data_IF_647962394733
#
_entry.id   IF_647962394733
#
_cell.length_a   1.000
_cell.length_b   1.000
_cell.length_c   1.000
_cell.angle_alpha   90.00
_cell.angle_beta   90.00
_cell.angle_gamma   90.00
#
_symmetry.space_group_name_H-M   'P 1'
#
loop_
_entity.id
_entity.type
_entity.pdbx_description
1 polymer ?
#
# COMPACT_ATOMS: atom_id res chain seq x y z
N UNK A 1 -3.57 7.44 -20.51
CA UNK A 1 -3.02 7.74 -19.19
C UNK A 1 -3.95 9.26 -18.33
N UNK A 2 -4.99 8.62 -18.10
CA UNK A 2 -5.98 9.95 -17.61
C UNK A 2 -5.26 10.45 -16.72
N UNK A 3 -5.12 11.75 -16.29
CA UNK A 3 -4.63 12.68 -15.28
C UNK A 3 -5.22 12.44 -14.44
N UNK A 4 -4.55 12.15 -13.35
CA UNK A 4 -4.64 11.96 -11.53
C UNK A 4 -5.18 13.17 -11.57
N UNK A 5 -6.60 13.42 -11.16
CA UNK A 5 -7.22 14.39 -10.92
C UNK A 5 -6.96 14.92 -9.62
N UNK A 6 -6.37 15.26 -9.34
CA UNK A 6 -5.93 15.88 -7.86
C UNK A 6 -6.89 16.67 -6.91
N UNK A 7 -7.52 17.71 -8.23
CA UNK A 7 -8.97 18.39 -7.52
C UNK A 7 -10.15 17.39 -7.11
N UNK A 8 -10.35 16.20 -7.34
CA UNK A 8 -10.90 15.42 -6.61
C UNK A 8 -10.39 15.04 -5.10
N UNK A 9 -9.18 14.50 -5.03
CA UNK A 9 -8.52 14.06 -4.01
C UNK A 9 -8.66 15.60 -2.65
N UNK A 10 -8.73 16.80 -3.37
CA UNK A 10 -8.47 17.52 -2.63
C UNK A 10 -10.15 17.99 -2.33
N UNK A 11 -10.78 17.86 -2.95
CA UNK A 11 -12.30 18.23 -2.67
C UNK A 11 -12.95 17.13 -1.66
N UNK A 12 -12.83 16.10 -1.57
CA UNK A 12 -12.83 15.27 -0.86
C UNK A 12 -12.67 15.31 0.85
N UNK A 13 -11.16 15.37 0.66
CA UNK A 13 -10.37 15.76 1.95
C UNK A 13 -10.76 17.20 2.71
N UNK A 14 -10.80 17.99 1.75
CA UNK A 14 -11.29 19.51 2.65
C UNK A 14 -12.34 19.00 3.83
N UNK A 15 -13.74 18.88 3.80
CA UNK A 15 -13.94 18.24 4.95
C UNK A 15 -13.42 17.69 6.14
N UNK A 16 -12.66 16.95 5.75
CA UNK A 16 -11.28 16.15 6.63
C UNK A 16 -10.14 16.88 7.03
N UNK A 17 -10.08 18.16 6.81
CA UNK A 17 -8.96 18.82 7.02
C UNK A 17 -8.18 18.88 8.18
N UNK A 18 -9.04 18.86 9.20
CA UNK A 18 -8.63 18.94 10.86
C UNK A 18 -7.51 17.38 11.02
N UNK A 19 -8.27 16.36 10.74
CA UNK A 19 -8.13 15.14 11.09
C UNK A 19 -6.63 15.00 10.31
N UNK A 20 -6.71 15.39 8.90
CA UNK A 20 -5.47 15.18 8.19
C UNK A 20 -4.30 15.96 8.57
N UNK A 21 -4.78 16.96 8.75
CA UNK A 21 -3.42 18.02 9.26
C UNK A 21 -3.04 17.51 10.83
N UNK A 22 -3.98 17.06 11.86
CA UNK A 22 -3.32 16.58 12.66
C UNK A 22 -2.69 14.96 12.48
N UNK A 23 -3.25 14.19 11.92
CA UNK A 23 -2.72 13.33 11.30
C UNK A 23 -1.12 13.19 10.54
N UNK A 24 -1.04 14.02 9.84
CA UNK A 24 0.49 14.77 9.65
C UNK A 24 1.15 15.41 9.90
N UNK A 25 0.38 16.37 10.94
CA UNK A 25 1.68 16.49 12.44
C UNK A 25 2.11 15.20 13.24
N UNK A 26 1.17 14.63 13.95
CA UNK A 26 1.55 13.20 14.15
C UNK A 26 2.54 12.41 13.47
N UNK A 27 2.91 12.32 12.16
CA UNK A 27 3.61 11.79 11.34
C UNK A 27 5.01 12.51 11.40
N UNK A 28 4.70 13.59 11.58
CA UNK A 28 6.45 14.95 11.53
C UNK A 28 6.98 14.24 13.06
N UNK A 29 6.23 14.31 14.39
CA UNK A 29 6.81 13.80 15.48
C UNK A 29 7.45 11.97 14.92
N UNK A 30 6.64 11.55 14.73
CA UNK A 30 7.09 10.11 13.95
C UNK A 30 8.12 10.18 13.93
N UNK A 31 8.67 10.81 12.60
CA UNK A 31 9.91 10.86 12.07
C UNK A 31 10.92 11.73 12.50
N UNK A 32 10.55 12.56 13.31
CA UNK A 32 11.74 12.98 14.49
C UNK A 32 12.25 12.40 15.45
N UNK A 33 11.28 11.71 16.07
CA UNK A 33 11.67 10.65 17.15
C UNK A 33 12.48 9.46 16.22
N UNK A 34 12.20 9.25 14.82
CA UNK A 34 12.81 7.90 14.06
C UNK A 34 14.02 8.48 13.91
N UNK A 35 14.86 9.44 13.80
CA UNK A 35 15.97 10.03 13.58
C UNK A 35 16.83 9.91 14.77
N UNK A 36 15.64 10.63 16.14
CA UNK A 36 16.65 10.96 17.57
C UNK A 36 17.14 9.43 18.05
N UNK A 37 15.87 8.37 17.81
CA UNK A 37 16.11 7.31 18.54
C UNK A 37 17.80 6.55 18.59
N UNK A 38 17.98 6.35 16.89
CA UNK A 38 19.56 5.93 16.38
C UNK A 38 20.87 7.29 16.93
N UNK A 39 20.33 8.76 17.22
CA UNK A 39 21.33 9.23 17.61
C UNK A 39 21.70 9.19 19.21
N UNK A 40 20.61 8.85 19.78
CA UNK A 40 20.56 8.90 21.02
C UNK A 40 21.49 7.05 21.25
N UNK A 41 21.09 6.27 20.68
CA UNK A 41 21.85 4.92 20.82
C UNK A 41 22.93 5.33 20.68
N UNK A 42 24.08 6.02 19.61
CA UNK A 42 24.92 6.15 19.44
C UNK A 42 25.83 6.53 20.51
N UNK A 43 25.33 8.18 20.84
CA UNK A 43 25.57 8.92 22.21
C UNK A 43 25.60 7.63 23.44
N UNK A 44 24.35 6.91 23.54
CA UNK A 44 24.72 5.72 24.63
C UNK A 44 26.38 4.85 24.20
N UNK A 45 26.58 4.48 22.72
CA UNK A 45 27.43 3.66 22.61
C UNK A 45 29.02 4.46 22.95
N UNK A 46 28.88 5.86 22.61
CA UNK A 46 30.04 6.58 22.84
C UNK A 46 30.27 6.74 24.26
N UNK A 47 29.43 6.88 24.95
CA UNK A 47 29.74 7.49 26.43
C UNK A 47 30.22 5.75 27.29
N UNK A 48 29.88 4.55 26.66
CA UNK A 48 29.97 3.24 27.31
C UNK A 48 32.01 2.72 26.82
N UNK A 49 32.12 4.02 25.96
CA UNK A 49 34.06 3.03 25.71
C UNK A 49 34.51 4.15 26.85
N UNK A 50 33.86 5.51 27.03
CA UNK A 50 34.75 6.26 28.33
C UNK A 50 34.49 5.35 29.81
N UNK A 51 33.71 4.63 29.76
CA UNK A 51 33.54 3.78 31.48
C UNK A 51 31.85 4.42 31.77
N UNK A 52 31.50 3.52 32.04
CA UNK A 52 30.58 3.96 32.79
C UNK A 52 29.90 3.40 33.75
N UNK A 53 28.93 3.65 34.54
CA UNK A 53 28.31 3.76 35.79
C UNK A 53 26.77 2.56 36.02
N UNK A 54 26.42 1.46 35.90
CA UNK A 54 24.99 0.58 35.93
C UNK A 54 24.02 1.70 35.58
N UNK A 55 23.52 2.42 36.36
CA UNK A 55 22.77 3.54 36.59
C UNK A 55 22.52 4.22 35.37
N UNK A 56 23.83 4.73 35.08
CA UNK A 56 23.66 5.88 34.26
C UNK A 56 23.01 5.13 32.65
N UNK A 57 23.51 3.91 32.11
CA UNK A 57 22.94 2.83 31.35
C UNK A 57 21.83 2.51 31.73
N UNK A 58 21.05 1.84 32.26
CA UNK A 58 19.37 1.94 33.01
C UNK A 58 19.26 3.21 32.72
N UNK A 59 19.28 4.55 33.48
CA UNK A 59 18.62 5.88 32.72
C UNK A 59 18.64 5.94 31.16
N UNK A 60 19.60 5.56 30.54
CA UNK A 60 19.62 6.29 29.15
C UNK A 60 19.16 5.04 28.41
N UNK A 61 18.63 3.46 28.74
CA UNK A 61 17.76 2.34 28.44
C UNK A 61 16.43 3.23 28.57
N UNK A 62 16.26 3.41 29.74
CA UNK A 62 14.59 4.15 30.57
C UNK A 62 14.55 4.87 29.03
N UNK A 63 15.68 6.09 28.92
CA UNK A 63 15.17 6.80 28.02
C UNK A 63 14.69 6.53 26.31
N UNK A 64 15.50 5.81 26.02
CA UNK A 64 15.19 5.65 24.50
C UNK A 64 13.78 4.22 24.30
N UNK A 65 13.79 3.40 25.65
CA UNK A 65 12.27 3.11 25.28
C UNK A 65 10.98 3.89 25.64
N UNK A 66 11.05 5.09 26.16
CA UNK A 66 10.14 6.31 26.43
C UNK A 66 9.97 6.66 25.04
N UNK A 67 10.68 6.97 24.53
CA UNK A 67 10.81 7.33 22.91
C UNK A 67 10.74 6.88 22.04
N UNK A 68 11.00 5.24 21.85
CA UNK A 68 9.97 3.70 21.10
C UNK A 68 8.70 4.06 21.30
N UNK A 69 8.11 4.19 22.79
CA UNK A 69 7.00 4.07 22.71
C UNK A 69 6.52 5.31 22.88
N UNK A 70 6.78 6.23 22.72
CA UNK A 70 5.78 7.71 22.20
C UNK A 70 5.78 7.41 21.00
N UNK A 71 6.69 6.92 20.18
CA UNK A 71 6.79 7.14 18.45
C UNK A 71 6.02 6.25 18.27
N UNK A 72 5.48 4.52 18.66
CA UNK A 72 4.45 4.11 18.60
C UNK A 72 3.13 4.52 18.48
N UNK A 73 3.12 4.58 20.00
CA UNK A 73 1.53 5.03 20.20
C UNK A 73 1.38 6.97 19.01
N UNK A 74 2.31 7.94 18.96
CA UNK A 74 2.10 8.70 17.79
C UNK A 74 1.91 7.61 16.33
N UNK A 75 2.43 6.97 16.39
CA UNK A 75 2.37 6.10 14.86
C UNK A 75 0.84 5.58 14.56
N UNK A 76 0.50 5.06 15.50
CA UNK A 76 -1.44 4.32 15.87
C UNK A 76 -2.06 5.28 15.85
N UNK A 77 -1.84 6.23 16.21
CA UNK A 77 -2.63 7.81 16.24
C UNK A 77 -2.72 8.09 14.48
N UNK A 78 -1.36 8.42 14.32
CA UNK A 78 -1.37 9.10 13.04
C UNK A 78 -2.45 7.72 11.97
N UNK A 79 -2.11 6.91 12.29
CA UNK A 79 -2.58 5.75 11.31
C UNK A 79 -3.68 5.58 11.24
N UNK A 80 -4.94 5.97 12.57
CA UNK A 80 -6.19 5.81 13.13
C UNK A 80 -6.93 7.24 12.51
N UNK A 81 -6.04 7.97 12.33
CA UNK A 81 -6.37 9.68 11.82
C UNK A 81 -6.89 9.20 10.12
N UNK A 82 -5.23 8.78 9.58
CA UNK A 82 -5.85 8.98 8.20
C UNK A 82 -6.64 8.16 7.82
N UNK A 83 -6.16 6.64 8.10
CA UNK A 83 -7.04 5.21 7.53
C UNK A 83 -8.81 5.87 7.69
N UNK A 84 -9.33 6.47 9.23
CA UNK A 84 -10.51 7.11 9.55
C UNK A 84 -10.66 7.79 8.44
N UNK A 85 -10.16 9.16 7.94
CA UNK A 85 -10.63 9.94 6.89
C UNK A 85 -11.20 9.07 5.57
N UNK A 86 -10.28 7.81 5.04
CA UNK A 86 -10.63 7.34 4.10
C UNK A 86 -11.55 6.32 4.16
N UNK A 87 -12.38 5.86 5.24
CA UNK A 87 -13.32 5.47 5.78
C UNK A 87 -14.36 5.92 5.91
N UNK A 88 -14.37 7.34 6.40
CA UNK A 88 -15.69 8.44 5.98
C UNK A 88 -15.90 8.70 4.55
N UNK A 89 -15.05 9.14 3.83
CA UNK A 89 -14.80 9.05 2.11
C UNK A 89 -15.35 7.95 1.95
N UNK A 90 -15.23 6.88 1.97
CA UNK A 90 -16.06 5.82 1.50
C UNK A 90 -17.44 5.70 1.83
N UNK A 91 -18.13 6.37 3.10
CA UNK A 91 -19.60 6.22 3.14
C UNK A 91 -20.16 7.24 2.72
N UNK A 92 -19.38 8.43 2.21
CA UNK A 92 -20.18 9.58 1.44
C UNK A 92 -20.27 9.35 0.62
N UNK A 93 -19.59 8.25 -0.52
CA UNK A 93 -19.18 8.34 -1.56
C UNK A 93 -20.79 7.09 -2.21
N UNK A 94 -20.67 6.18 -0.95
CA UNK A 94 -21.63 4.58 -1.09
C UNK A 94 -22.86 5.45 -0.85
N UNK A 95 -22.91 6.53 -0.09
CA UNK A 95 -24.14 6.75 -0.24
C UNK A 95 -24.67 7.98 -1.33
N UNK A 96 -23.72 8.53 -1.44
CA UNK A 96 -23.91 9.44 -2.99
C UNK A 96 -24.08 8.40 -4.37
N UNK A 97 -23.50 7.83 -4.08
CA UNK A 97 -24.07 6.55 -5.06
C UNK A 97 -25.65 6.19 -5.81
N UNK A 98 -25.68 5.93 -4.14
CA UNK A 98 -27.41 5.23 -3.55
C UNK A 98 -28.26 6.19 -4.19
N UNK A 99 -27.91 7.28 -3.84
CA UNK A 99 -29.22 8.70 -3.55
C UNK A 99 -29.09 8.94 -5.00
N UNK A 100 -28.56 8.86 -5.77
CA UNK A 100 -27.92 8.84 -7.58
C UNK A 100 -28.65 7.79 -8.17
N UNK A 101 -28.64 6.86 -7.86
CA UNK A 101 -29.10 5.24 -8.20
C UNK A 101 -30.60 5.83 -8.39
N UNK A 102 -31.31 5.89 -6.96
CA UNK A 102 -32.39 6.14 -6.48
C UNK A 102 -33.31 7.15 -7.35
N UNK A 103 -32.88 8.44 -8.36
CA UNK A 103 -32.83 9.03 -9.21
C UNK A 103 -32.89 8.90 -10.55
N UNK A 104 -32.25 7.83 -10.86
CA UNK A 104 -32.03 7.16 -12.41
C UNK A 104 -33.49 6.48 -12.30
N UNK A 105 -33.69 6.48 -13.98
CA UNK A 105 -35.37 6.16 -14.69
C UNK A 105 -34.45 4.58 -14.85
N UNK A 106 -35.80 3.91 -14.42
CA UNK A 106 -36.12 2.23 -14.58
C UNK A 106 -35.25 1.66 -15.83
N UNK A 107 -35.04 2.39 -16.89
CA UNK A 107 -34.98 1.72 -18.26
C UNK A 107 -32.58 1.91 -18.25
N UNK A 108 -32.63 2.87 -17.52
CA UNK A 108 -31.57 3.20 -17.36
C UNK A 108 -30.23 1.90 -16.38
N UNK A 109 -30.71 1.53 -15.32
CA UNK A 109 -30.81 -0.04 -14.22
C UNK A 109 -30.79 -0.65 -15.23
N UNK A 110 -31.49 -1.14 -16.20
CA UNK A 110 -31.96 -2.08 -16.72
C UNK A 110 -30.66 -2.35 -17.29
N UNK A 111 -30.41 -1.11 -18.71
CA UNK A 111 -29.39 -1.11 -19.43
C UNK A 111 -27.53 -1.31 -19.26
N UNK A 112 -27.99 -1.03 -17.71
CA UNK A 112 -26.44 -0.76 -16.76
C UNK A 112 -25.94 -2.20 -16.11
N UNK A 113 -27.02 -2.95 -16.12
CA UNK A 113 -26.77 -3.89 -14.99
C UNK A 113 -26.97 -3.76 -13.82
N UNK A 114 -26.94 -4.81 -12.99
CA UNK A 114 -27.15 -4.64 -11.53
C UNK A 114 -25.68 -5.18 -11.17
N UNK A 115 -24.55 -6.04 -11.67
CA UNK A 115 -23.64 -6.04 -11.52
C UNK A 115 -22.90 -5.16 -11.56
N UNK A 116 -22.66 -4.52 -12.40
CA UNK A 116 -21.78 -3.36 -13.04
C UNK A 116 -22.13 -2.13 -11.43
N UNK A 117 -23.40 -1.87 -11.32
CA UNK A 117 -23.37 -0.97 -10.27
C UNK A 117 -23.29 -1.15 -8.84
N UNK A 118 -23.45 -2.95 -8.37
CA UNK A 118 -22.67 -3.42 -7.27
C UNK A 118 -21.32 -3.35 -7.48
N UNK A 119 -20.48 -3.80 -8.29
CA UNK A 119 -19.01 -3.70 -8.71
C UNK A 119 -18.66 -2.17 -8.56
N UNK A 120 -19.50 -0.67 -9.25
CA UNK A 120 -18.96 0.53 -9.09
C UNK A 120 -18.85 0.88 -7.30
N UNK A 121 -19.99 0.61 -6.82
CA UNK A 121 -20.34 0.75 -5.46
C UNK A 121 -19.57 0.24 -4.22
N UNK A 122 -18.93 -1.28 -4.89
CA UNK A 122 -17.98 -1.75 -3.65
C UNK A 122 -16.39 -1.75 -3.93
N UNK A 123 -16.44 -2.42 -5.16
CA UNK A 123 -14.54 -2.41 -5.58
C UNK A 123 -14.21 -0.94 -6.04
N UNK A 124 -14.71 -0.07 -6.72
CA UNK A 124 -14.18 0.97 -7.10
C UNK A 124 -14.47 2.04 -5.73
N UNK A 125 -15.44 2.32 -5.00
CA UNK A 125 -15.59 2.82 -3.84
C UNK A 125 -14.33 2.15 -2.75
N UNK A 126 -13.75 1.60 -2.77
CA UNK A 126 -12.96 0.68 -1.63
C UNK A 126 -11.60 0.81 -2.41
N UNK A 127 -12.11 1.33 -3.86
CA UNK A 127 -10.46 1.45 -4.23
C UNK A 127 -9.74 2.86 -4.26
N UNK A 128 -10.93 3.74 -4.26
CA UNK A 128 -10.73 4.68 -3.69
C UNK A 128 -10.55 4.99 -2.24
N UNK A 129 -10.88 4.43 -1.21
CA UNK A 129 -10.39 5.03 0.38
C UNK A 129 -9.41 4.08 0.48
N UNK A 130 -8.74 3.17 -0.12
CA UNK A 130 -6.99 2.61 -0.25
C UNK A 130 -6.48 3.57 -0.61
N UNK A 131 -7.00 4.18 -2.05
CA UNK A 131 -6.10 5.53 -2.31
C UNK A 131 -6.10 6.94 -1.36
N UNK A 132 -7.06 6.87 -0.55
CA UNK A 132 -7.14 8.31 -0.04
C UNK A 132 -6.42 7.96 1.74
N UNK A 133 -6.81 7.00 2.10
CA UNK A 133 -6.36 6.56 3.13
C UNK A 133 -4.63 6.21 3.13
N UNK A 134 -4.39 4.85 2.51
CA UNK A 134 -3.29 4.17 2.11
C UNK A 134 -2.07 5.10 1.56
N UNK A 135 -2.36 5.40 0.45
CA UNK A 135 -1.56 6.10 -0.25
C UNK A 135 -1.09 7.55 -0.27
N UNK A 136 -2.14 8.18 0.22
CA UNK A 136 -1.69 9.98 1.19
C UNK A 136 -0.87 9.34 2.23
N UNK A 137 -1.36 8.76 3.16
CA UNK A 137 0.02 7.79 4.15
C UNK A 137 0.81 7.64 4.11
N UNK A 138 1.01 6.73 3.04
CA UNK A 138 2.54 6.18 2.63
C UNK A 138 3.22 7.73 2.10
N UNK A 139 2.86 8.07 0.77
CA UNK A 139 3.50 9.66 0.15
C UNK A 139 4.28 10.35 1.23
N UNK A 140 3.34 11.07 2.56
CA UNK A 140 3.17 11.60 3.06
C UNK A 140 4.74 11.07 4.05
N UNK A 141 4.44 10.03 4.22
CA UNK A 141 5.04 9.11 5.43
C UNK A 141 6.99 9.66 4.61
N UNK A 142 6.74 9.01 3.68
CA UNK A 142 8.07 8.76 2.47
C UNK A 142 8.50 9.99 2.36
N UNK A 143 8.07 11.14 2.18
CA UNK A 143 8.57 12.21 1.74
C UNK A 143 9.06 13.08 3.56
N UNK A 144 8.50 13.22 4.61
CA UNK A 144 8.79 13.63 5.53
C UNK A 144 9.66 12.45 5.91
N UNK A 145 10.13 11.09 6.22
CA UNK A 145 11.59 10.43 6.57
C UNK A 145 12.39 10.90 5.55
N UNK A 146 12.21 10.86 3.87
CA UNK A 146 13.10 11.65 3.27
C UNK A 146 13.81 12.71 4.06
N UNK A 147 13.19 14.15 4.21
CA UNK A 147 13.49 15.14 4.56
C UNK A 147 13.90 15.26 5.76
N UNK A 148 13.79 14.35 6.90
CA UNK A 148 14.44 14.14 7.93
C UNK A 148 15.55 13.62 8.64
N UNK A 149 15.77 12.09 7.59
CA UNK A 149 16.89 11.30 7.57
C UNK A 149 18.15 11.31 6.93
N UNK A 150 17.63 12.28 5.10
CA UNK A 150 18.39 12.72 4.91
C UNK A 150 19.43 13.61 4.91
N UNK A 151 19.40 15.01 5.79
CA UNK A 151 20.23 15.45 6.32
C UNK A 151 20.93 14.80 7.76
N UNK A 152 20.10 14.39 8.17
CA UNK A 152 20.43 13.37 9.73
C UNK A 152 21.54 12.65 9.25
N UNK A 153 22.37 12.05 8.30
CA UNK A 153 22.78 10.95 7.50
C UNK A 153 23.73 11.88 6.98
N UNK A 154 23.88 12.96 6.48
CA UNK A 154 24.82 13.91 5.68
C UNK A 154 25.70 14.18 6.68
N UNK A 155 24.82 14.80 8.03
CA UNK A 155 25.60 15.69 9.04
C UNK A 155 26.43 14.68 10.12
N UNK A 156 25.96 13.15 10.12
CA UNK A 156 26.94 12.30 10.59
C UNK A 156 28.26 11.64 9.43
N UNK A 157 27.78 11.22 8.57
CA UNK A 157 28.65 11.43 7.55
C UNK A 157 28.64 11.32 5.87
N UNK A 158 28.89 12.31 5.18
CA UNK A 158 28.79 12.38 3.90
C UNK A 158 28.78 11.25 2.85
N UNK A 159 30.15 10.90 3.06
CA UNK A 159 30.77 9.93 2.16
C UNK A 159 29.85 8.13 2.90
N UNK A 160 29.76 7.94 3.83
CA UNK A 160 28.90 7.25 3.78
C UNK A 160 27.23 7.15 3.35
N UNK A 161 26.84 8.06 3.61
CA UNK A 161 25.97 9.13 2.97
C UNK A 161 25.20 8.36 1.63
N UNK A 162 26.34 8.96 0.67
CA UNK A 162 26.39 9.14 -0.59
C UNK A 162 26.73 7.35 -0.90
N UNK A 163 27.18 6.60 -0.27
CA UNK A 163 27.82 5.11 -0.66
C UNK A 163 26.62 4.37 -0.40
N UNK A 164 25.40 4.77 0.69
CA UNK A 164 24.17 3.89 0.86
C UNK A 164 23.28 4.41 -0.01
N UNK A 165 23.23 5.76 -0.64
CA UNK A 165 22.05 6.36 -1.82
C UNK A 165 22.71 5.75 -3.35
N UNK A 166 23.80 5.21 -3.31
CA UNK A 166 24.57 4.39 -4.22
C UNK A 166 23.72 3.23 -4.99
N UNK A 167 23.68 2.76 -3.72
CA UNK A 167 23.02 1.09 -3.91
C UNK A 167 21.24 0.89 -4.40
N UNK A 168 20.88 2.46 -4.13
CA UNK A 168 19.01 2.48 -4.66
C UNK A 168 19.43 2.51 -6.33
N UNK A 169 20.28 2.65 -7.54
CA UNK A 169 20.07 2.63 -8.66
C UNK A 169 19.81 1.33 -8.85
N UNK A 170 21.28 0.48 -8.39
CA UNK A 170 21.74 -0.52 -8.83
C UNK A 170 20.36 -1.37 -8.43
N UNK A 171 19.34 -1.62 -6.99
CA UNK A 171 18.16 -1.99 -7.24
C UNK A 171 17.16 -1.44 -8.00
N UNK A 172 16.83 -0.65 -8.34
CA UNK A 172 15.53 -0.07 -9.07
C UNK A 172 16.07 -0.50 -10.67
N UNK A 173 17.62 -0.85 -10.76
CA UNK A 173 17.97 -1.49 -12.09
C UNK A 173 17.50 -2.43 -12.28
N UNK A 174 17.71 -3.69 -11.21
CA UNK A 174 17.91 -5.01 -10.97
C UNK A 174 15.63 -5.41 -10.80
N UNK A 175 14.95 -4.14 -10.00
CA UNK A 175 13.54 -4.66 -10.03
C UNK A 175 13.09 -4.49 -11.29
N UNK A 176 13.84 -2.85 -12.62
CA UNK A 176 13.37 -3.39 -13.88
C UNK A 176 13.72 -4.14 -14.59
N UNK A 177 14.79 -4.67 -14.70
CA UNK A 177 15.19 -6.33 -15.58
C UNK A 177 14.45 -7.75 -14.99
N UNK A 178 14.24 -7.20 -13.88
CA UNK A 178 13.69 -8.78 -13.17
C UNK A 178 11.98 -8.84 -13.47
N UNK A 179 11.63 -7.45 -12.75
CA UNK A 179 10.14 -7.31 -13.06
C UNK A 179 9.58 -7.27 -14.62
N UNK A 180 9.97 -6.62 -15.81
CA UNK A 180 9.66 -7.07 -17.37
C UNK A 180 9.60 -8.55 -17.17
N UNK A 181 10.76 -9.60 -17.01
CA UNK A 181 10.62 -11.31 -17.05
C UNK A 181 9.40 -11.65 -15.81
N UNK A 182 9.21 -11.08 -15.15
CA UNK A 182 8.49 -11.96 -14.14
C UNK A 182 6.79 -11.68 -14.60
N UNK A 183 6.58 -10.38 -15.21
CA UNK A 183 5.53 -10.22 -15.54
C UNK A 183 5.15 -10.73 -16.74
N UNK A 184 6.11 -11.14 -17.50
CA UNK A 184 5.92 -11.99 -18.81
C UNK A 184 5.34 -13.60 -18.88
N UNK A 185 6.08 -13.85 -17.58
CA UNK A 185 5.99 -15.25 -17.09
C UNK A 185 4.91 -15.56 -16.30
N UNK A 186 4.27 -14.33 -15.67
CA UNK A 186 3.20 -14.06 -14.52
C UNK A 186 1.97 -14.16 -16.15
N UNK A 187 1.92 -13.46 -17.49
CA UNK A 187 0.93 -13.66 -18.09
C UNK A 187 0.93 -14.63 -19.19
N UNK A 188 1.75 -15.41 -19.16
CA UNK A 188 2.43 -16.99 -20.02
C UNK A 188 1.07 -17.87 -18.80
N UNK A 189 1.57 -17.89 -17.78
CA UNK A 189 0.95 -18.50 -16.88
C UNK A 189 -0.78 -18.53 -16.96
N UNK A 190 -0.68 -16.95 -16.94
CA UNK A 190 -2.04 -16.89 -17.07
C UNK A 190 -3.07 -17.35 -18.35
N UNK A 191 -2.43 -17.51 -19.98
CA UNK A 191 -2.52 -18.01 -20.93
C UNK A 191 -2.59 -19.29 -20.66
N UNK A 192 -1.44 -19.95 -20.61
CA UNK A 192 -1.78 -21.17 -20.42
C UNK A 192 -2.87 -21.97 -19.42
N UNK A 193 -3.38 -21.61 -17.99
CA UNK A 193 -4.43 -21.38 -17.45
C UNK A 193 -5.28 -21.71 -17.87
N UNK A 194 -5.67 -20.05 -18.55
CA UNK A 194 -6.95 -20.17 -19.24
C UNK A 194 -7.08 -21.40 -20.99
N UNK A 195 -6.19 -21.01 -21.15
CA UNK A 195 -6.05 -22.49 -22.64
C UNK A 195 -6.82 -23.45 -21.52
N UNK A 196 -5.86 -24.23 -20.53
CA UNK A 196 -6.57 -25.41 -19.73
C UNK A 196 -8.05 -25.25 -19.37
N UNK A 197 -8.41 -24.18 -18.58
CA UNK A 197 -9.75 -24.01 -18.28
C UNK A 197 -11.13 -23.93 -19.22
N UNK A 198 -10.55 -23.87 -20.65
CA UNK A 198 -11.14 -23.88 -21.89
C UNK A 198 -11.28 -25.35 -22.72
N UNK A 199 -10.47 -25.90 -22.33
CA UNK A 199 -10.20 -27.31 -22.67
C UNK A 199 -11.10 -28.66 -21.99
N UNK A 200 -10.97 -27.97 -20.56
CA UNK A 200 -11.92 -28.79 -19.26
C UNK A 200 -12.96 -28.30 -19.60
N UNK A 201 -13.72 -26.58 -19.49
CA UNK A 201 -14.80 -26.57 -20.17
C UNK A 201 -15.74 -27.80 -21.37
N UNK A 202 -14.53 -27.53 -22.55
CA UNK A 202 -14.99 -28.20 -23.60
C UNK A 202 -15.51 -30.00 -23.29
N UNK A 203 -14.26 -30.42 -22.91
CA UNK A 203 -14.43 -31.95 -22.34
C UNK A 203 -15.85 -32.28 -21.59
N UNK A 204 -16.12 -31.22 -20.31
CA UNK A 204 -17.34 -31.39 -19.68
C UNK A 204 -18.54 -31.27 -20.17
N UNK A 205 -18.60 -30.09 -21.18
CA UNK A 205 -19.84 -30.33 -22.30
C UNK A 205 -20.04 -31.20 -23.20
N UNK A 206 -19.21 -31.60 -23.78
CA UNK A 206 -18.89 -32.75 -24.70
C UNK A 206 -18.33 -34.22 -23.79
N UNK A 207 -18.72 -34.46 -22.66
CA UNK A 207 -18.52 -35.90 -22.03
C UNK A 207 -19.30 -36.57 -22.48
N UNK A 208 -20.45 -36.45 -22.99
CA UNK A 208 -21.20 -37.53 -23.59
C UNK A 208 -20.64 -37.58 -24.61
N UNK A 209 -20.33 -36.93 -25.82
CA UNK A 209 -19.62 -37.57 -26.67
C UNK A 209 -18.35 -38.53 -26.82
N UNK A 210 -17.65 -38.06 -25.96
CA UNK A 210 -16.03 -38.75 -25.65
C UNK A 210 -16.90 -39.97 -25.07
N UNK A 211 -17.95 -40.33 -24.35
CA UNK A 211 -18.14 -41.72 -23.90
C UNK A 211 -18.65 -42.25 -24.75
N UNK A 212 -19.45 -41.87 -25.41
CA UNK A 212 -20.15 -42.40 -27.01
C UNK A 212 -19.15 -43.29 -28.15
N UNK A 213 -18.22 -42.09 -28.18
CA UNK A 213 -16.70 -42.66 -29.18
C UNK A 213 -15.99 -42.94 -28.68
N UNK A 214 -15.64 -43.32 -27.55
CA UNK A 214 -14.68 -43.85 -26.78
C UNK A 214 -13.54 -43.09 -26.43
N UNK A 215 -13.43 -41.27 -27.05
CA UNK A 215 -11.84 -40.89 -27.77
C UNK A 215 -11.29 -40.33 -25.99
N UNK A 216 -11.97 -41.30 -24.71
CA UNK A 216 -11.27 -40.68 -23.47
C UNK A 216 -9.38 -40.59 -23.30
N UNK A 217 -8.98 -41.56 -24.05
CA UNK A 217 -7.27 -41.85 -24.73
C UNK A 217 -6.71 -40.78 -25.39
N UNK A 218 -7.51 -40.18 -26.43
CA UNK A 218 -7.06 -38.84 -27.03
C UNK A 218 -7.18 -37.74 -26.11
N UNK A 219 -7.94 -37.45 -25.70
CA UNK A 219 -8.54 -36.49 -24.18
C UNK A 219 -7.56 -36.22 -23.51
N UNK A 220 -7.36 -37.03 -22.88
CA UNK A 220 -6.06 -37.47 -21.57
C UNK A 220 -5.14 -37.05 -22.11
N UNK A 221 -4.28 -37.32 -23.36
CA UNK A 221 -3.12 -36.94 -24.19
C UNK A 221 -3.16 -35.46 -24.59
N UNK A 222 -4.51 -34.72 -24.64
CA UNK A 222 -4.29 -33.59 -25.06
C UNK A 222 -4.42 -32.71 -23.94
N UNK A 223 -4.34 -33.40 -22.47
CA UNK A 223 -4.53 -32.52 -21.48
C UNK A 223 -3.18 -32.69 -20.97
N UNK A 224 -1.89 -33.47 -21.20
CA UNK A 224 -0.90 -33.91 -20.82
C UNK A 224 0.05 -32.83 -21.57
#
# INVERSE_FOLDING_TARGET
>A
MTAFRLDLIGRYLRPHRRKVVVGALTLVVVNILSVTIPLEVRRVIDDLQGGFAIPDVLRQAGFIVLLATSMGIARLISRQLVFGVGRQVEVELRQKLFDQMLLQEPGWVQQTGSGEIISRATSDVENVRRLLGFAVLSLTNTVLAYAFTLPAMLAIDPGLTVAAIALYPVMLGSVRLFGGRMMRQQRRQQEDLAGLSELIQEDLSGIAAIKIYGQEAPELDAFS
#
